data_IF_089558154758
#
_entry.id   IF_089558154758
#
_cell.length_a   1.000
_cell.length_b   1.000
_cell.length_c   1.000
_cell.angle_alpha   90.00
_cell.angle_beta   90.00
_cell.angle_gamma   90.00
#
_symmetry.space_group_name_H-M   'P 1'
#
loop_
_entity.id
_entity.type
_entity.pdbx_description
1 polymer ?
#
# COMPACT_ATOMS: atom_id res chain seq x y z
N UNK A 1 5.20 23.00 19.16
CA UNK A 1 6.18 22.56 17.94
C UNK A 1 5.31 22.73 16.79
N UNK A 2 5.54 23.76 16.23
CA UNK A 2 4.66 24.08 14.50
C UNK A 2 5.13 22.78 13.73
N UNK A 3 4.51 22.47 13.05
CA UNK A 3 4.35 21.46 12.32
C UNK A 3 4.65 22.28 10.48
N UNK A 4 6.02 22.53 10.53
CA UNK A 4 6.67 22.82 9.25
C UNK A 4 5.94 22.82 7.78
N UNK A 5 4.23 22.24 7.57
CA UNK A 5 3.87 21.63 6.02
C UNK A 5 4.46 22.79 5.46
N UNK A 6 4.92 22.34 4.41
CA UNK A 6 5.13 23.08 2.78
C UNK A 6 4.40 22.31 1.98
N UNK A 7 4.37 23.22 0.85
CA UNK A 7 3.41 22.53 -0.42
C UNK A 7 4.50 21.68 -1.44
N UNK A 8 4.10 20.77 -1.70
CA UNK A 8 4.56 20.03 -2.51
C UNK A 8 4.12 19.62 -3.74
N UNK A 9 4.88 20.02 -5.01
CA UNK A 9 4.37 20.04 -6.33
C UNK A 9 4.56 18.54 -6.78
N UNK A 10 3.96 17.97 -7.96
CA UNK A 10 3.81 16.85 -8.46
C UNK A 10 2.89 16.52 -9.49
N UNK A 11 3.72 16.30 -10.59
CA UNK A 11 2.48 15.14 -11.36
C UNK A 11 1.98 14.42 -11.82
N UNK A 12 0.97 14.01 -12.02
CA UNK A 12 0.47 12.76 -11.78
C UNK A 12 -0.81 12.85 -13.34
N UNK A 13 -0.41 11.72 -14.35
CA UNK A 13 -1.15 11.79 -15.50
C UNK A 13 -1.34 12.97 -16.38
N UNK A 14 0.20 13.06 -16.30
CA UNK A 14 0.25 14.70 -16.89
C UNK A 14 -0.33 16.28 -16.35
N UNK A 15 -1.12 15.93 -14.89
CA UNK A 15 -1.56 17.28 -14.40
C UNK A 15 -0.78 17.50 -13.51
N UNK A 16 -0.70 18.65 -12.85
CA UNK A 16 -0.03 19.15 -11.93
C UNK A 16 -0.84 18.79 -10.42
N UNK A 17 0.00 18.78 -9.34
CA UNK A 17 -0.98 19.09 -7.80
C UNK A 17 0.02 19.53 -7.04
N UNK A 18 -0.69 20.35 -5.77
CA UNK A 18 -0.44 20.99 -4.45
C UNK A 18 -0.55 20.45 -3.71
N UNK A 19 0.10 19.19 -2.87
CA UNK A 19 -0.27 18.54 -1.63
C UNK A 19 0.31 19.23 -0.57
N UNK A 20 -0.27 19.16 0.70
CA UNK A 20 0.11 19.76 1.87
C UNK A 20 1.27 18.42 2.29
N UNK A 21 2.85 18.79 2.40
CA UNK A 21 3.69 17.88 2.97
C UNK A 21 4.73 18.08 4.01
N UNK A 22 4.13 17.42 5.24
CA UNK A 22 4.71 17.43 6.47
C UNK A 22 6.04 17.15 6.36
N UNK A 23 6.97 17.81 7.34
CA UNK A 23 8.24 17.25 7.48
C UNK A 23 8.78 15.88 7.37
N UNK A 24 9.76 15.64 6.41
CA UNK A 24 10.52 14.37 6.33
C UNK A 24 9.79 13.50 5.40
N UNK A 25 7.99 13.87 5.05
CA UNK A 25 7.35 13.09 4.27
C UNK A 25 7.67 13.22 2.78
N UNK A 26 8.04 14.28 2.23
CA UNK A 26 8.42 14.30 0.66
C UNK A 26 8.56 13.36 -0.34
N UNK A 27 9.54 12.39 0.28
CA UNK A 27 9.87 11.38 -0.74
C UNK A 27 8.90 10.33 -0.82
N UNK A 28 8.14 9.94 0.28
CA UNK A 28 7.47 8.99 0.49
C UNK A 28 6.13 9.81 -0.38
N UNK A 29 5.51 10.55 -0.54
CA UNK A 29 4.74 11.44 -1.10
C UNK A 29 5.04 11.66 -2.44
N UNK A 30 5.89 11.46 -2.94
CA UNK A 30 6.98 11.13 -4.36
C UNK A 30 6.40 9.72 -4.80
N UNK A 31 6.79 8.99 -4.17
CA UNK A 31 6.87 7.44 -4.21
C UNK A 31 5.30 7.25 -4.91
N UNK A 32 4.31 7.56 -3.47
CA UNK A 32 3.15 7.15 -3.63
C UNK A 32 2.33 7.89 -5.14
N UNK A 33 2.70 9.22 -5.22
CA UNK A 33 2.53 9.92 -6.71
C UNK A 33 3.03 9.55 -7.86
N UNK A 34 4.08 8.51 -8.15
CA UNK A 34 4.54 7.90 -9.02
C UNK A 34 3.82 6.61 -8.91
N UNK A 35 3.83 5.95 -7.76
CA UNK A 35 2.70 4.60 -7.90
C UNK A 35 1.31 4.98 -8.35
N UNK A 36 0.64 6.02 -7.84
CA UNK A 36 -0.67 6.45 -8.48
C UNK A 36 -0.32 6.74 -10.13
N UNK A 37 0.30 7.20 -10.24
CA UNK A 37 0.36 7.83 -11.68
C UNK A 37 0.59 6.24 -12.36
N UNK A 38 1.72 5.63 -12.14
CA UNK A 38 1.64 4.14 -13.34
C UNK A 38 0.23 3.45 -13.00
N UNK A 39 -0.28 3.62 -11.97
CA UNK A 39 -1.43 2.62 -11.84
C UNK A 39 -2.43 3.47 -12.86
N UNK A 40 -2.56 4.91 -12.88
CA UNK A 40 -3.35 5.45 -13.44
C UNK A 40 -3.09 5.41 -15.50
N UNK A 41 -2.14 5.04 -16.07
CA UNK A 41 -1.65 4.90 -16.87
C UNK A 41 -1.64 3.49 -17.35
N UNK A 42 -1.85 2.68 -16.64
CA UNK A 42 -2.33 1.14 -16.69
C UNK A 42 -3.76 1.08 -17.19
N UNK A 43 -4.39 1.91 -16.72
CA UNK A 43 -6.00 1.62 -16.75
C UNK A 43 -6.34 2.84 -18.05
N UNK A 44 -5.17 4.11 -18.43
CA UNK A 44 -5.63 4.00 -19.46
C UNK A 44 -5.75 3.65 -20.45
N UNK A 45 -4.38 2.76 -20.59
CA UNK A 45 -3.90 1.79 -21.98
C UNK A 45 -4.96 0.99 -22.25
N UNK A 46 -5.26 0.24 -21.07
CA UNK A 46 -6.14 -0.75 -20.85
C UNK A 46 -7.78 -0.80 -21.64
N UNK A 47 -8.26 0.54 -21.10
CA UNK A 47 -9.21 1.07 -21.52
C UNK A 47 -9.39 1.81 -23.47
N UNK A 48 -8.04 2.25 -24.09
CA UNK A 48 -7.62 2.81 -24.98
C UNK A 48 -7.60 2.10 -26.00
N UNK A 49 -6.80 0.38 -25.64
CA UNK A 49 -6.99 -1.03 -26.38
C UNK A 49 -8.04 -1.56 -26.52
N UNK A 50 -8.99 -1.66 -25.95
CA UNK A 50 -10.64 -2.00 -26.15
C UNK A 50 -10.91 -1.20 -26.32
N UNK A 51 -10.90 -0.13 -27.16
CA UNK A 51 -11.46 0.82 -28.00
C UNK A 51 -12.39 2.17 -26.80
N UNK A 52 -12.59 1.52 -25.74
CA UNK A 52 -13.11 2.75 -24.91
C UNK A 52 -12.00 3.59 -24.13
N UNK A 53 -12.39 4.78 -24.75
CA UNK A 53 -11.36 6.40 -23.74
C UNK A 53 -12.31 6.78 -22.83
N UNK A 54 -11.28 5.97 -21.34
CA UNK A 54 -11.86 6.73 -20.21
C UNK A 54 -11.30 8.10 -20.13
N UNK A 55 -12.42 8.77 -19.05
CA UNK A 55 -12.02 10.47 -18.95
C UNK A 55 -11.23 10.20 -17.74
N UNK A 56 -10.02 10.87 -17.23
CA UNK A 56 -9.08 11.05 -16.28
C UNK A 56 -9.93 10.79 -14.84
N UNK A 57 -10.87 11.57 -14.66
CA UNK A 57 -11.71 11.36 -13.15
C UNK A 57 -11.94 9.66 -12.71
N UNK A 58 -12.92 9.42 -13.73
CA UNK A 58 -13.19 8.28 -13.56
C UNK A 58 -11.72 6.93 -13.48
N UNK A 59 -10.71 7.17 -14.38
CA UNK A 59 -9.22 6.68 -14.36
C UNK A 59 -8.93 6.56 -13.09
N UNK A 60 -8.88 8.12 -12.04
CA UNK A 60 -8.52 8.04 -10.79
C UNK A 60 -9.26 7.48 -9.80
N UNK A 61 -10.25 7.13 -9.65
CA UNK A 61 -11.37 6.58 -8.98
C UNK A 61 -11.23 4.97 -9.50
N UNK A 62 -11.03 4.52 -10.47
CA UNK A 62 -10.38 3.24 -10.39
C UNK A 62 -8.87 3.04 -10.44
N UNK A 63 -8.00 3.59 -10.15
CA UNK A 63 -6.91 3.50 -9.77
C UNK A 63 -6.93 3.45 -8.19
N UNK A 64 -7.60 4.49 -7.38
CA UNK A 64 -8.28 4.96 -6.33
C UNK A 64 -8.53 3.70 -5.43
N UNK A 65 -9.29 2.74 -5.97
CA UNK A 65 -10.41 1.16 -5.76
C UNK A 65 -9.02 0.25 -5.70
N UNK A 66 -8.42 0.25 -6.68
CA UNK A 66 -7.43 -1.27 -7.39
C UNK A 66 -6.82 -0.96 -6.35
N UNK A 67 -5.89 0.28 -6.04
CA UNK A 67 -4.90 0.44 -4.52
C UNK A 67 -5.52 0.11 -3.23
N UNK A 68 -6.74 0.39 -3.05
CA UNK A 68 -7.04 0.26 -1.69
C UNK A 68 -7.53 -1.32 -1.43
N UNK A 69 -7.57 -1.91 -2.37
CA UNK A 69 -8.05 -2.98 -2.50
C UNK A 69 -6.74 -4.19 -2.44
N UNK A 70 -5.49 -3.80 -3.25
CA UNK A 70 -4.00 -4.72 -2.83
C UNK A 70 -4.11 -3.90 -1.52
N UNK A 71 -4.36 -2.68 -0.49
CA UNK A 71 -3.95 -2.72 0.74
C UNK A 71 -4.19 -3.50 1.43
N UNK A 72 -6.01 -3.64 1.45
CA UNK A 72 -6.34 -4.77 1.93
C UNK A 72 -6.23 -6.30 2.20
N UNK A 73 -5.46 -6.45 0.66
CA UNK A 73 -5.23 -7.99 0.20
C UNK A 73 -3.73 -7.81 1.18
N UNK A 74 -3.23 -7.15 1.00
CA UNK A 74 -1.72 -7.21 1.92
C UNK A 74 -1.86 -7.27 3.90
N UNK A 75 -2.74 -6.59 3.90
CA UNK A 75 -3.60 -6.41 5.48
C UNK A 75 -4.36 -7.97 5.99
N UNK A 76 -4.77 -8.40 5.66
CA UNK A 76 -5.12 -9.84 5.28
C UNK A 76 -3.80 -10.32 4.96
N UNK A 77 -3.23 -10.54 4.28
CA UNK A 77 -1.86 -11.43 4.25
C UNK A 77 -1.10 -11.40 5.38
N UNK A 78 -0.60 -10.30 5.75
CA UNK A 78 0.21 -9.49 6.98
C UNK A 78 -0.26 -10.34 8.56
N UNK A 79 -2.13 -10.55 8.39
CA UNK A 79 -2.78 -11.23 9.61
C UNK A 79 -2.21 -11.99 9.73
N UNK A 80 -2.72 -13.06 8.33
CA UNK A 80 -2.67 -14.63 8.14
C UNK A 80 -1.18 -15.13 8.58
N UNK A 81 -0.24 -14.49 8.31
CA UNK A 81 1.11 -14.54 8.53
C UNK A 81 1.79 -14.24 10.04
N UNK A 82 1.01 -13.54 10.67
CA UNK A 82 0.88 -12.98 12.08
C UNK A 82 0.50 -14.34 13.21
N UNK A 83 -0.54 -14.75 12.41
CA UNK A 83 -1.33 -16.03 13.41
C UNK A 83 -0.61 -17.34 13.13
N UNK A 84 -0.06 -17.44 11.65
CA UNK A 84 0.85 -18.57 11.45
C UNK A 84 1.94 -18.49 12.19
N UNK A 85 2.59 -17.42 12.82
CA UNK A 85 4.25 -17.13 13.49
C UNK A 85 3.87 -17.50 14.86
N UNK A 86 2.31 -16.99 15.46
CA UNK A 86 1.86 -17.20 16.53
C UNK A 86 1.68 -18.76 16.81
N UNK A 87 1.21 -19.23 16.23
CA UNK A 87 0.56 -20.80 16.28
C UNK A 87 1.90 -21.87 16.65
N UNK A 88 3.06 -21.37 15.64
CA UNK A 88 4.58 -21.25 15.52
C UNK A 88 4.97 -21.76 17.04
N UNK A 89 5.06 -20.21 17.41
CA UNK A 89 5.51 -20.02 19.02
C UNK A 89 4.89 -21.09 20.02
N UNK A 90 3.74 -20.83 20.12
CA UNK A 90 3.03 -21.85 20.97
C UNK A 90 3.35 -23.55 20.62
N UNK A 91 3.31 -24.13 19.98
CA UNK A 91 3.80 -25.43 19.52
C UNK A 91 5.59 -25.34 19.80
N UNK A 92 6.46 -24.31 19.57
CA UNK A 92 7.71 -24.13 20.32
C UNK A 92 7.69 -24.40 21.91
N UNK A 93 6.97 -23.27 22.51
CA UNK A 93 6.66 -23.65 24.09
C UNK A 93 6.17 -24.81 24.29
N UNK A 94 5.25 -25.34 23.85
CA UNK A 94 4.64 -26.88 24.44
C UNK A 94 5.63 -27.93 24.21
N UNK A 95 6.67 -27.95 23.13
CA UNK A 95 7.19 -28.85 23.12
C UNK A 95 8.49 -28.81 24.14
N UNK A 96 9.59 -27.71 23.65
CA UNK A 96 10.06 -27.38 25.12
C UNK A 96 9.89 -27.44 26.57
N UNK A 97 8.54 -27.47 26.94
CA UNK A 97 7.73 -27.82 28.10
C UNK A 97 8.02 -29.35 28.17
N UNK A 98 7.32 -29.85 27.45
CA UNK A 98 7.49 -31.70 27.34
C UNK A 98 8.76 -32.15 27.48
N UNK A 99 10.15 -32.11 26.81
CA UNK A 99 10.89 -32.39 26.93
C UNK A 99 11.83 -31.68 28.53
N UNK A 100 11.59 -30.92 29.02
CA UNK A 100 12.03 -30.69 30.48
C UNK A 100 10.86 -31.55 31.59
N UNK A 101 9.90 -31.98 31.31
CA UNK A 101 9.41 -32.95 31.95
C UNK A 101 9.60 -34.08 32.02
N UNK A 102 10.15 -34.37 30.74
CA UNK A 102 11.09 -36.19 31.00
C UNK A 102 12.36 -35.90 31.48
N UNK A 103 13.02 -34.84 31.56
CA UNK A 103 14.36 -35.13 32.34
C UNK A 103 14.10 -34.93 33.71
N UNK A 104 13.25 -35.36 34.41
CA UNK A 104 12.78 -35.19 36.04
C UNK A 104 11.78 -36.41 36.26
#
# INVERSE_FOLDING_TARGET
>A
MANSSRILELTILEREYRINCPEGAEEKLREAARYLNDKMAEIKQAGAAGGKVLGTDRIAVIAALNITHQLHELQAEQSETSGELARLDSLVEEALEQDLQLEL
#
